data_IF_799334479747
#
_entry.id   IF_799334479747
#
_cell.length_a   1.000
_cell.length_b   1.000
_cell.length_c   1.000
_cell.angle_alpha   90.00
_cell.angle_beta   90.00
_cell.angle_gamma   90.00
#
_symmetry.space_group_name_H-M   'P 1'
#
loop_
_entity.id
_entity.type
_entity.pdbx_description
1 polymer ?
#
# COMPACT_ATOMS: atom_id res chain seq x y z
N UNK A 1 -0.59 3.66 20.88
CA UNK A 1 -1.05 2.17 21.01
C UNK A 1 -2.20 2.43 20.40
N UNK A 2 -2.53 1.75 19.48
CA UNK A 2 -3.99 1.91 18.71
C UNK A 2 -4.79 1.09 19.53
N UNK A 3 -5.97 1.44 20.08
CA UNK A 3 -6.98 0.66 20.52
C UNK A 3 -7.02 -0.54 19.96
N UNK A 4 -7.40 -1.76 20.79
CA UNK A 4 -7.96 -2.49 19.82
C UNK A 4 -9.44 -2.44 20.17
N UNK A 5 -9.96 -2.63 18.62
CA UNK A 5 -11.47 -2.01 18.89
C UNK A 5 -11.54 -3.77 18.39
N UNK A 6 -13.10 -4.04 19.34
CA UNK A 6 -13.49 -5.26 19.02
C UNK A 6 -14.56 -4.91 17.85
N UNK A 7 -14.60 -6.46 17.28
CA UNK A 7 -15.97 -6.64 16.07
C UNK A 7 -17.28 -5.62 16.25
N UNK A 8 -17.42 -5.33 17.18
CA UNK A 8 -18.94 -5.17 17.14
C UNK A 8 -18.56 -3.64 17.06
N UNK A 9 -17.45 -2.93 17.45
CA UNK A 9 -16.95 -1.82 17.40
C UNK A 9 -16.85 -0.93 15.77
N UNK A 10 -16.67 -1.91 15.05
CA UNK A 10 -16.42 -2.12 13.74
C UNK A 10 -16.96 -0.93 12.85
N UNK A 11 -16.37 0.28 11.96
CA UNK A 11 -17.64 0.53 10.68
C UNK A 11 -17.36 -0.37 9.82
N UNK A 12 -18.00 -0.26 9.13
CA UNK A 12 -18.33 -0.79 7.72
C UNK A 12 -16.84 -0.67 6.80
N UNK A 13 -16.34 0.39 6.44
CA UNK A 13 -14.88 0.81 5.88
C UNK A 13 -14.19 -0.01 6.90
N UNK A 14 -14.10 -1.06 7.50
CA UNK A 14 -12.77 -1.94 8.03
C UNK A 14 -12.91 -2.51 7.07
N UNK A 15 -11.60 -3.10 6.76
CA UNK A 15 -11.42 -4.27 5.62
C UNK A 15 -12.23 -5.78 6.31
N UNK A 16 -12.07 -6.16 7.12
CA UNK A 16 -11.96 -7.46 7.62
C UNK A 16 -13.82 -7.38 7.84
N UNK A 17 -14.18 -6.38 8.28
CA UNK A 17 -16.21 -6.06 8.63
C UNK A 17 -16.84 -6.26 6.79
N UNK A 18 -16.09 -5.41 6.19
CA UNK A 18 -16.56 -5.19 4.72
C UNK A 18 -16.18 -6.22 3.77
N UNK A 19 -15.41 -7.32 4.10
CA UNK A 19 -15.44 -8.80 3.87
C UNK A 19 -16.77 -9.34 3.84
N UNK A 20 -16.92 -9.97 5.29
CA UNK A 20 -17.83 -10.12 5.64
C UNK A 20 -18.98 -10.12 5.42
N UNK A 21 -19.38 -9.29 5.09
CA UNK A 21 -20.48 -7.83 4.47
C UNK A 21 -20.81 -8.44 3.57
N UNK A 22 -20.06 -8.14 2.75
CA UNK A 22 -20.42 -8.10 1.15
C UNK A 22 -19.90 -9.72 0.37
N UNK A 23 -19.45 -10.68 1.21
CA UNK A 23 -19.36 -12.27 1.09
C UNK A 23 -21.18 -12.74 0.90
N UNK A 24 -22.25 -12.03 0.99
CA UNK A 24 -23.54 -12.24 0.68
C UNK A 24 -23.73 -11.49 -0.51
N UNK A 25 -24.48 -12.04 -1.29
CA UNK A 25 -24.73 -11.72 -2.59
C UNK A 25 -25.88 -10.41 -2.94
N UNK A 26 -27.07 -10.51 -1.65
CA UNK A 26 -28.05 -9.63 -2.11
C UNK A 26 -27.89 -7.84 -1.58
N UNK A 27 -26.39 -8.09 -0.63
CA UNK A 27 -25.74 -7.14 0.26
C UNK A 27 -24.76 -6.78 -0.78
N UNK A 28 -23.92 -7.24 -1.56
CA UNK A 28 -22.95 -6.97 -2.51
C UNK A 28 -23.80 -6.19 -3.80
N UNK A 29 -24.75 -6.96 -3.85
CA UNK A 29 -25.95 -6.34 -5.16
C UNK A 29 -26.24 -4.54 -5.03
N UNK A 30 -26.25 -5.11 -3.97
CA UNK A 30 -27.11 -3.31 -3.30
C UNK A 30 -25.85 -2.34 -3.05
N UNK A 31 -25.05 -2.86 -2.80
CA UNK A 31 -23.68 -1.88 -2.27
C UNK A 31 -23.08 -1.42 -3.85
N UNK A 32 -23.04 -2.63 -5.24
CA UNK A 32 -22.65 -2.13 -6.30
C UNK A 32 -23.96 -1.20 -6.89
N UNK A 33 -24.88 -1.64 -6.57
CA UNK A 33 -25.98 -0.59 -7.77
C UNK A 33 -25.92 0.66 -6.89
N UNK A 34 -26.02 0.83 -5.34
CA UNK A 34 -25.52 2.26 -5.12
C UNK A 34 -24.44 2.80 -5.23
N UNK A 35 -23.21 2.41 -5.69
CA UNK A 35 -21.87 2.84 -6.23
C UNK A 35 -22.31 3.13 -7.19
N UNK A 36 -22.69 2.48 -8.66
CA UNK A 36 -23.11 2.52 -10.20
C UNK A 36 -24.30 3.20 -10.28
N UNK A 37 -25.47 3.12 -9.46
CA UNK A 37 -26.39 4.37 -9.68
C UNK A 37 -27.18 3.42 -10.59
N UNK A 38 -27.45 2.20 -10.84
CA UNK A 38 -28.05 1.06 -11.57
C UNK A 38 -27.92 -0.04 -10.61
N UNK A 39 -29.33 -1.21 -11.31
CA UNK A 39 -29.32 -2.23 -10.54
C UNK A 39 -28.51 -3.11 -11.06
N UNK A 40 -27.19 -3.68 -10.26
CA UNK A 40 -26.72 -4.97 -10.79
C UNK A 40 -26.72 -5.98 -10.13
N UNK A 41 -27.13 -7.25 -10.69
CA UNK A 41 -27.53 -8.53 -10.64
C UNK A 41 -26.21 -9.64 -10.52
N UNK A 42 -25.73 -10.24 -10.03
CA UNK A 42 -24.63 -11.07 -9.47
C UNK A 42 -25.20 -12.69 -10.20
N UNK A 43 -24.07 -13.11 -10.94
CA UNK A 43 -24.24 -14.22 -11.67
C UNK A 43 -24.24 -15.08 -10.34
N UNK A 44 -23.54 -15.34 -9.79
CA UNK A 44 -22.70 -16.35 -8.51
C UNK A 44 -22.87 -15.33 -7.11
N UNK A 45 -22.77 -16.18 -6.15
CA UNK A 45 -22.26 -16.02 -4.86
C UNK A 45 -20.74 -14.75 -5.03
N UNK A 46 -20.51 -13.65 -4.59
CA UNK A 46 -19.17 -13.14 -4.61
C UNK A 46 -17.67 -13.74 -4.02
N UNK A 47 -16.86 -13.73 -4.35
CA UNK A 47 -15.64 -14.28 -3.78
C UNK A 47 -14.72 -13.75 -3.12
N UNK A 48 -14.94 -13.17 -1.29
CA UNK A 48 -14.15 -12.70 -0.63
C UNK A 48 -12.73 -12.86 -0.30
N UNK A 49 -11.81 -12.00 -0.41
CA UNK A 49 -10.54 -12.40 -0.07
C UNK A 49 -9.70 -13.22 -1.45
N UNK A 50 -10.07 -13.44 -2.48
CA UNK A 50 -9.99 -14.25 -3.59
C UNK A 50 -8.27 -13.80 -4.02
N UNK A 51 -7.46 -14.59 -3.84
CA UNK A 51 -6.15 -14.51 -4.39
C UNK A 51 -5.59 -14.80 -6.17
N UNK A 52 -5.00 -13.77 -6.52
CA UNK A 52 -4.90 -13.89 -7.85
C UNK A 52 -3.54 -13.51 -8.13
N UNK A 53 -2.62 -14.60 -8.68
CA UNK A 53 -1.47 -14.75 -8.77
C UNK A 53 -1.05 -15.15 -10.24
N UNK A 54 -0.44 -14.32 -11.29
CA UNK A 54 0.45 -14.91 -12.31
C UNK A 54 1.02 -16.28 -12.51
N UNK A 55 2.01 -16.00 -11.64
CA UNK A 55 3.35 -16.85 -11.33
C UNK A 55 3.55 -17.09 -9.86
N UNK A 56 4.16 -17.84 -9.90
CA UNK A 56 4.86 -18.48 -8.23
C UNK A 56 5.72 -17.50 -7.89
N UNK A 57 6.21 -16.66 -8.76
CA UNK A 57 7.50 -15.57 -8.27
C UNK A 57 6.73 -14.20 -8.59
N UNK A 58 5.78 -13.77 -9.18
CA UNK A 58 5.04 -12.91 -9.14
C UNK A 58 4.01 -12.47 -7.61
N UNK A 59 4.20 -11.19 -7.14
CA UNK A 59 3.17 -10.95 -6.50
C UNK A 59 2.33 -11.15 -6.27
N UNK A 60 1.18 -11.97 -5.80
CA UNK A 60 -0.05 -11.76 -5.21
C UNK A 60 -0.78 -10.97 -5.03
N UNK A 61 -1.80 -10.76 -5.79
CA UNK A 61 -2.95 -9.98 -4.53
C UNK A 61 -4.02 -10.67 -4.00
N UNK A 62 -4.68 -9.78 -2.95
CA UNK A 62 -5.93 -10.50 -2.54
C UNK A 62 -6.99 -9.41 -2.49
N UNK A 63 -7.69 -9.54 -3.45
CA UNK A 63 -9.05 -9.38 -3.37
C UNK A 63 -9.62 -9.04 -2.35
N UNK A 64 -10.59 -7.90 -1.89
CA UNK A 64 -11.27 -7.79 -0.64
C UNK A 64 -12.52 -8.42 -1.21
N UNK A 65 -13.10 -8.43 -1.90
CA UNK A 65 -14.86 -8.45 -2.61
C UNK A 65 -14.53 -8.74 -4.61
N UNK A 66 -14.47 -9.55 -4.87
CA UNK A 66 -14.81 -10.28 -6.23
C UNK A 66 -16.02 -10.79 -6.72
N UNK A 67 -16.22 -9.82 -7.52
CA UNK A 67 -17.75 -10.39 -8.13
C UNK A 67 -17.83 -10.46 -9.75
N UNK A 68 -19.08 -11.08 -10.29
CA UNK A 68 -18.96 -11.42 -11.65
C UNK A 68 -20.93 -10.94 -11.75
N UNK A 69 -20.94 -9.52 -12.62
CA UNK A 69 -22.84 -10.29 -13.11
C UNK A 69 -23.22 -10.64 -13.94
N UNK A 70 -24.15 -10.94 -14.25
CA UNK A 70 -25.10 -11.31 -15.15
C UNK A 70 -24.64 -11.30 -16.51
N UNK A 71 -24.58 -10.14 -16.80
CA UNK A 71 -23.99 -9.41 -18.15
C UNK A 71 -22.11 -9.81 -18.42
N UNK A 72 -21.92 -10.48 -17.19
CA UNK A 72 -20.34 -10.62 -17.51
C UNK A 72 -19.40 -9.29 -16.92
N UNK A 73 -19.86 -8.81 -16.26
CA UNK A 73 -19.02 -7.26 -15.78
C UNK A 73 -18.35 -7.91 -14.58
N UNK A 74 -16.94 -7.06 -14.44
CA UNK A 74 -16.29 -8.19 -13.16
C UNK A 74 -15.78 -7.03 -12.45
N UNK A 75 -16.49 -7.03 -11.17
CA UNK A 75 -15.86 -6.10 -10.11
C UNK A 75 -15.30 -6.42 -9.30
N UNK A 76 -14.51 -5.55 -8.62
CA UNK A 76 -13.35 -5.94 -7.47
C UNK A 76 -13.70 -4.66 -6.59
N UNK A 77 -14.13 -4.67 -4.97
CA UNK A 77 -14.32 -3.59 -3.82
C UNK A 77 -13.40 -3.60 -2.96
N UNK A 78 -12.77 -2.44 -2.73
CA UNK A 78 -12.11 -2.63 -1.63
C UNK A 78 -12.16 -1.39 -0.61
N UNK A 79 -12.35 -1.99 0.41
CA UNK A 79 -12.59 -1.01 1.74
C UNK A 79 -11.22 -0.45 2.48
N UNK A 80 -10.62 0.44 2.18
CA UNK A 80 -9.49 0.79 2.55
C UNK A 80 -9.61 2.27 3.49
N UNK A 81 -9.09 1.58 5.01
CA UNK A 81 -9.11 3.06 6.07
C UNK A 81 -8.15 3.47 6.89
N UNK A 82 -6.77 2.87 6.24
CA UNK A 82 -5.35 3.63 5.88
C UNK A 82 -4.84 3.98 4.43
N UNK A 83 -4.28 5.18 5.08
CA UNK A 83 -3.72 6.13 3.73
C UNK A 83 -2.57 5.18 3.10
N UNK A 84 -2.68 5.29 1.95
CA UNK A 84 -1.18 4.75 1.18
C UNK A 84 -0.97 4.91 0.02
N UNK A 85 0.45 5.90 -0.50
CA UNK A 85 0.53 6.51 -1.53
C UNK A 85 0.26 5.52 -2.33
N UNK A 86 -0.30 4.51 -2.69
CA UNK A 86 0.57 3.73 -4.51
C UNK A 86 -1.06 2.97 -4.31
N UNK A 87 -1.96 3.02 -3.95
CA UNK A 87 -3.40 2.56 -4.58
C UNK A 87 -3.55 3.26 -6.29
N UNK A 88 -3.28 4.01 -6.90
CA UNK A 88 -3.26 4.75 -8.17
C UNK A 88 -2.39 3.26 -8.98
N UNK A 89 -1.30 3.27 -8.48
CA UNK A 89 -0.70 1.93 -9.68
C UNK A 89 -0.82 0.87 -9.00
N UNK A 90 -1.34 0.37 -7.65
CA UNK A 90 -2.04 -1.00 -6.79
C UNK A 90 -3.39 -1.12 -7.72
N UNK A 91 -4.51 -0.40 -8.12
CA UNK A 91 -5.16 -0.64 -8.86
C UNK A 91 -5.20 -1.33 -10.20
N UNK A 92 -4.03 -0.40 -10.86
CA UNK A 92 -4.05 -0.65 -12.55
C UNK A 92 -3.11 -2.31 -12.27
N UNK A 93 -2.35 -2.36 -11.48
CA UNK A 93 -1.58 -4.12 -11.09
C UNK A 93 -3.17 -4.58 -11.03
N UNK A 94 -4.07 -4.37 -10.07
CA UNK A 94 -5.28 -5.51 -9.71
C UNK A 94 -5.60 -5.86 -11.29
N UNK A 95 -6.14 -4.77 -12.18
CA UNK A 95 -6.87 -4.97 -13.12
C UNK A 95 -6.10 -5.77 -13.93
N UNK A 96 -4.54 -5.73 -14.05
CA UNK A 96 -4.06 -6.19 -14.96
C UNK A 96 -4.22 -8.11 -14.85
N UNK A 97 -3.68 -8.31 -13.07
CA UNK A 97 -4.08 -9.87 -12.95
C UNK A 97 -5.53 -10.29 -12.84
N UNK A 98 -6.32 -9.36 -12.82
CA UNK A 98 -8.07 -9.60 -12.62
C UNK A 98 -8.16 -10.08 -14.71
N UNK A 99 -7.58 -9.09 -15.22
CA UNK A 99 -7.92 -9.27 -17.07
C UNK A 99 -6.85 -10.62 -17.20
N UNK A 100 -5.70 -11.20 -16.41
CA UNK A 100 -4.95 -12.07 -17.02
C UNK A 100 -5.61 -13.28 -16.34
N UNK A 101 -6.22 -13.37 -15.35
CA UNK A 101 -7.47 -14.84 -15.15
C UNK A 101 -8.44 -14.74 -15.31
N UNK A 102 -9.25 -14.00 -16.10
CA UNK A 102 -10.48 -14.32 -16.94
C UNK A 102 -10.14 -14.60 -18.26
N UNK A 103 -9.39 -14.21 -18.83
CA UNK A 103 -8.91 -14.81 -20.38
C UNK A 103 -8.37 -16.36 -20.21
N UNK A 104 -9.49 -17.30 -20.69
CA UNK A 104 -8.87 -18.56 -21.01
C UNK A 104 -7.65 -19.19 -22.07
N UNK A 105 -6.60 -19.76 -21.69
CA UNK A 105 -5.35 -19.79 -22.41
C UNK A 105 -6.09 -20.25 -24.02
N UNK A 106 -5.29 -19.46 -24.84
CA UNK A 106 -5.61 -19.79 -26.26
C UNK A 106 -6.83 -19.17 -27.45
N UNK A 107 -7.27 -18.01 -26.00
CA UNK A 107 -8.16 -17.34 -26.54
C UNK A 107 -7.88 -15.93 -27.84
N UNK A 108 -8.01 -16.53 -29.36
CA UNK A 108 -7.88 -15.52 -30.44
C UNK A 108 -8.14 -14.23 -30.27
N UNK A 109 -9.10 -13.90 -29.50
CA UNK A 109 -10.19 -12.83 -29.79
C UNK A 109 -9.97 -12.31 -28.04
N UNK A 110 -9.68 -10.98 -28.35
CA UNK A 110 -9.70 -10.19 -27.22
C UNK A 110 -10.86 -9.23 -26.34
N UNK A 111 -11.89 -9.21 -27.54
CA UNK A 111 -13.31 -8.72 -27.22
C UNK A 111 -13.69 -9.66 -26.65
N UNK A 112 -13.71 -10.71 -25.87
CA UNK A 112 -14.08 -11.75 -24.89
C UNK A 112 -13.54 -11.29 -23.61
N UNK A 113 -12.40 -10.16 -23.66
CA UNK A 113 -12.36 -9.92 -22.43
C UNK A 113 -13.59 -9.03 -21.50
N UNK A 114 -13.58 -9.17 -20.11
CA UNK A 114 -14.66 -8.97 -19.39
C UNK A 114 -14.75 -7.16 -19.13
N UNK A 115 -15.80 -6.60 -19.52
CA UNK A 115 -15.43 -5.26 -19.06
C UNK A 115 -15.20 -5.47 -17.08
N UNK A 116 -14.68 -4.27 -16.57
CA UNK A 116 -14.20 -4.60 -15.16
C UNK A 116 -14.21 -2.85 -14.88
N UNK A 117 -14.32 -3.04 -13.08
CA UNK A 117 -14.39 -2.20 -12.42
C UNK A 117 -13.57 -2.39 -11.21
N UNK A 118 -12.67 -1.99 -10.95
CA UNK A 118 -11.62 -1.90 -9.56
C UNK A 118 -12.11 -0.42 -8.59
N UNK A 119 -12.76 -0.96 -8.00
CA UNK A 119 -13.56 0.15 -6.80
C UNK A 119 -12.88 0.24 -5.44
N UNK A 120 -12.59 1.29 -5.45
CA UNK A 120 -11.96 1.74 -3.85
C UNK A 120 -12.93 2.61 -3.24
N UNK A 121 -12.52 2.46 -1.95
CA UNK A 121 -14.02 2.98 -0.99
C UNK A 121 -12.94 3.36 0.06
N UNK A 122 -12.71 5.05 0.31
CA UNK A 122 -11.70 5.51 0.92
C UNK A 122 -12.01 6.32 2.18
N UNK A 123 -11.55 6.52 3.63
CA UNK A 123 -12.26 7.81 4.61
C UNK A 123 -11.08 8.27 4.50
N UNK A 124 -10.56 8.91 3.12
CA UNK A 124 -9.80 9.82 3.06
C UNK A 124 -9.68 10.35 1.81
N UNK A 125 -9.45 11.35 1.05
CA UNK A 125 -9.29 11.49 -0.31
C UNK A 125 -7.91 11.71 -0.86
N UNK A 126 -7.96 10.71 -1.82
CA UNK A 126 -6.88 10.22 -2.20
C UNK A 126 -6.06 11.63 -3.69
N UNK A 127 -7.39 12.40 -3.67
CA UNK A 127 -6.89 13.30 -5.37
C UNK A 127 -6.63 14.49 -4.65
N UNK A 128 -7.09 14.55 -3.06
CA UNK A 128 -7.42 16.13 -2.87
C UNK A 128 -8.24 17.10 -3.59
N UNK A 129 -9.44 16.85 -3.95
CA UNK A 129 -10.62 17.62 -4.43
C UNK A 129 -12.02 17.58 -3.82
N UNK A 130 -11.75 16.56 -2.53
CA UNK A 130 -12.99 16.75 -1.94
C UNK A 130 -14.25 16.45 -2.56
N UNK A 131 -14.31 15.31 -3.46
CA UNK A 131 -15.20 14.97 -4.45
C UNK A 131 -15.44 13.43 -3.53
N UNK A 132 -17.01 13.08 -3.43
CA UNK A 132 -17.02 11.94 -3.38
C UNK A 132 -16.70 10.85 -3.99
N UNK A 133 -16.84 11.00 -5.19
CA UNK A 133 -16.59 9.98 -6.72
C UNK A 133 -15.29 10.44 -7.34
N UNK A 134 -14.62 9.60 -7.78
CA UNK A 134 -13.45 10.08 -9.15
C UNK A 134 -13.49 8.72 -10.13
N UNK A 135 -14.03 8.87 -11.10
CA UNK A 135 -13.95 7.84 -11.78
C UNK A 135 -13.02 8.28 -12.96
N UNK A 136 -12.12 7.38 -13.84
CA UNK A 136 -11.31 6.86 -14.01
C UNK A 136 -11.46 5.89 -15.78
N UNK A 137 -11.18 6.86 -16.92
CA UNK A 137 -11.33 5.68 -18.18
C UNK A 137 -10.35 6.21 -18.95
N UNK A 138 -9.96 5.49 -19.72
CA UNK A 138 -9.11 5.96 -20.93
C UNK A 138 -9.30 6.64 -21.62
N UNK A 139 -9.43 7.69 -22.18
CA UNK A 139 -9.07 8.89 -23.17
C UNK A 139 -8.16 9.08 -24.02
N UNK A 140 -8.69 9.94 -25.65
CA UNK A 140 -7.73 9.91 -26.21
C UNK A 140 -7.38 11.24 -25.90
N UNK A 141 -5.59 11.52 -25.83
CA UNK A 141 -4.99 12.78 -25.27
C UNK A 141 -5.38 14.25 -26.12
N UNK A 142 -5.34 13.64 -27.81
CA UNK A 142 -5.30 14.87 -28.76
C UNK A 142 -6.85 14.83 -29.44
N UNK A 143 -7.43 14.33 -28.45
CA UNK A 143 -9.17 14.27 -28.44
C UNK A 143 -9.96 14.00 -27.09
N UNK A 144 -9.97 15.10 -26.26
CA UNK A 144 -10.47 14.66 -25.20
C UNK A 144 -11.82 13.97 -24.96
N UNK A 145 -12.90 14.33 -25.79
CA UNK A 145 -14.05 13.76 -25.70
C UNK A 145 -14.35 12.33 -26.30
N UNK A 146 -12.95 11.42 -26.92
CA UNK A 146 -12.83 10.15 -27.38
C UNK A 146 -12.51 9.05 -26.64
N UNK A 147 -13.35 8.42 -25.59
CA UNK A 147 -13.10 7.61 -25.05
C UNK A 147 -12.36 6.01 -25.87
N UNK A 148 -11.36 5.39 -25.14
CA UNK A 148 -10.63 4.30 -25.76
C UNK A 148 -11.86 2.87 -25.67
N UNK A 149 -13.06 3.27 -24.71
CA UNK A 149 -13.86 2.09 -24.76
C UNK A 149 -13.34 0.23 -24.49
N UNK A 150 -12.45 0.35 -23.95
CA UNK A 150 -11.27 -0.90 -23.56
C UNK A 150 -12.08 -1.28 -22.40
N UNK A 151 -13.26 -1.24 -21.66
CA UNK A 151 -14.27 -1.52 -20.51
C UNK A 151 -13.28 -1.47 -19.20
N UNK A 152 -12.11 -1.05 -18.77
CA UNK A 152 -11.85 -0.78 -18.12
C UNK A 152 -11.85 0.81 -17.14
N UNK A 153 -12.60 0.40 -15.77
CA UNK A 153 -12.85 1.68 -15.12
C UNK A 153 -12.56 1.10 -14.06
N UNK A 154 -11.32 2.24 -13.29
CA UNK A 154 -11.15 2.70 -11.84
C UNK A 154 -12.56 3.24 -11.01
N UNK A 155 -12.80 3.37 -9.93
CA UNK A 155 -14.08 4.23 -9.34
C UNK A 155 -12.80 4.28 -8.12
N UNK A 156 -12.71 5.77 -7.34
CA UNK A 156 -12.40 5.82 -5.84
C UNK A 156 -13.46 6.43 -5.32
N UNK A 157 -13.99 6.50 -4.56
CA UNK A 157 -15.12 7.20 -3.36
C UNK A 157 -14.52 7.22 -2.29
N UNK A 158 -14.95 8.62 -1.66
CA UNK A 158 -14.19 9.30 -0.73
C UNK A 158 -15.54 9.56 0.62
N UNK A 159 -15.34 8.52 1.16
CA UNK A 159 -16.78 9.01 2.34
C UNK A 159 -16.58 10.73 3.14
N UNK A 160 -15.73 11.50 2.97
CA UNK A 160 -15.96 12.35 3.49
C UNK A 160 -15.59 13.41 1.82
N UNK A 161 -16.51 12.84 0.91
CA UNK A 161 -16.50 14.36 -0.19
C UNK A 161 -17.19 15.12 0.22
N UNK A 162 -17.34 16.62 -0.45
CA UNK A 162 -18.19 17.65 -0.20
C UNK A 162 -19.16 17.99 -1.43
N UNK A 163 -19.22 17.48 -2.42
CA UNK A 163 -20.03 17.48 -4.01
C UNK A 163 -21.48 16.79 -3.47
N UNK A 164 -22.33 16.99 -2.61
CA UNK A 164 -23.12 16.31 -2.69
C UNK A 164 -24.06 16.43 -3.95
N UNK A 165 -24.27 17.67 -4.55
CA UNK A 165 -24.92 17.89 -5.69
C UNK A 165 -24.67 17.21 -6.64
N UNK A 166 -23.38 16.62 -6.61
CA UNK A 166 -22.92 16.33 -7.99
C UNK A 166 -23.02 14.19 -8.16
N UNK A 167 -23.53 13.95 -6.63
CA UNK A 167 -24.32 12.24 -6.86
C UNK A 167 -24.82 11.99 -6.29
N UNK A 168 -25.29 10.55 -5.96
CA UNK A 168 -26.74 10.47 -5.51
C UNK A 168 -26.72 10.58 -4.30
N UNK A 169 -27.85 11.23 -3.31
CA UNK A 169 -28.25 10.83 -1.99
C UNK A 169 -27.88 9.71 -1.27
N UNK A 170 -28.00 8.64 -2.12
CA UNK A 170 -28.48 7.19 -1.83
C UNK A 170 -26.75 6.64 -1.63
N UNK A 171 -25.83 7.25 -2.47
CA UNK A 171 -24.25 7.37 -2.28
C UNK A 171 -23.61 7.95 -1.47
N UNK A 172 -23.98 9.28 -1.08
CA UNK A 172 -23.87 9.97 -0.11
C UNK A 172 -24.13 9.40 1.21
N UNK A 173 -25.22 8.48 1.77
CA UNK A 173 -26.30 8.39 2.88
C UNK A 173 -25.35 6.49 2.85
N UNK A 174 -24.50 5.96 1.85
CA UNK A 174 -23.91 5.03 1.54
C UNK A 174 -22.28 5.22 2.33
N UNK A 175 -22.06 6.06 1.47
CA UNK A 175 -20.83 6.45 1.88
C UNK A 175 -20.82 6.89 3.26
N UNK A 176 -21.43 7.90 4.16
CA UNK A 176 -21.44 7.92 5.51
C UNK A 176 -21.68 7.19 6.38
N UNK A 177 -22.64 6.23 6.02
CA UNK A 177 -22.96 4.99 7.27
C UNK A 177 -21.41 3.90 7.12
N UNK A 178 -20.92 3.72 5.85
CA UNK A 178 -19.37 2.83 5.93
C UNK A 178 -18.61 3.68 7.10
N UNK A 179 -18.25 5.07 7.27
CA UNK A 179 -17.57 5.73 8.70
C UNK A 179 -18.68 5.50 9.26
N UNK A 180 -20.06 5.25 9.80
CA UNK A 180 -20.25 5.62 11.09
C UNK A 180 -21.49 4.65 10.72
N UNK A 181 -20.83 3.32 11.39
CA UNK A 181 -22.37 2.38 11.13
C UNK A 181 -22.56 1.84 12.80
N UNK A 182 -23.82 2.88 12.46
CA UNK A 182 -24.47 2.40 13.83
C UNK A 182 -26.06 2.22 13.39
N UNK A 183 -27.47 1.87 14.37
CA UNK A 183 -28.25 2.03 14.38
C UNK A 183 -29.42 2.92 13.62
N UNK A 184 -28.72 3.89 14.56
CA UNK A 184 -28.96 5.56 14.64
C UNK A 184 -28.64 5.98 12.67
N UNK A 185 -27.42 5.53 12.20
CA UNK A 185 -27.59 6.35 10.92
C UNK A 185 -28.12 5.16 10.14
N UNK A 186 -27.73 4.17 10.06
CA UNK A 186 -29.40 3.42 9.52
C UNK A 186 -30.51 3.59 9.27
N UNK A 187 -31.12 3.82 10.37
CA UNK A 187 -32.51 4.39 10.64
C UNK A 187 -32.79 5.85 9.86
N UNK A 188 -31.90 6.33 10.03
CA UNK A 188 -32.16 8.12 9.25
C UNK A 188 -31.80 7.80 7.91
N UNK A 189 -31.13 7.23 6.99
CA UNK A 189 -31.43 7.00 5.74
C UNK A 189 -32.76 6.05 5.29
N UNK A 190 -33.59 6.51 4.27
CA UNK A 190 -34.33 6.12 3.28
C UNK A 190 -34.05 5.16 2.18
N UNK A 191 -32.91 4.38 2.60
CA UNK A 191 -32.64 3.70 1.36
C UNK A 191 -33.02 2.04 2.41
N UNK A 192 -33.87 1.50 1.45
CA UNK A 192 -33.61 -0.29 1.84
C UNK A 192 -32.78 -0.58 1.49
N UNK A 193 -31.89 -0.54 0.36
CA UNK A 193 -30.36 -1.67 0.38
C UNK A 193 -29.68 -1.19 1.67
N UNK A 194 -29.48 0.48 2.36
CA UNK A 194 -28.82 0.24 3.11
C UNK A 194 -29.04 0.21 4.75
N UNK A 195 -30.46 -0.38 4.64
CA UNK A 195 -30.85 -0.49 5.89
C UNK A 195 -30.25 -3.05 5.93
N UNK A 196 -30.97 -3.19 4.50
CA UNK A 196 -30.56 -4.65 4.12
C UNK A 196 -29.00 -4.82 4.34
N UNK A 197 -28.21 -4.41 3.92
CA UNK A 197 -26.53 -4.05 4.19
C UNK A 197 -26.21 -3.97 5.63
N UNK A 198 -27.21 -2.96 6.59
CA UNK A 198 -26.84 -2.80 8.08
C UNK A 198 -27.35 -3.89 9.25
N UNK A 199 -28.59 -4.92 8.23
CA UNK A 199 -29.01 -5.62 9.13
C UNK A 199 -27.95 -7.07 8.73
N UNK A 200 -27.08 -7.24 7.65
CA UNK A 200 -25.75 -7.86 7.63
C UNK A 200 -24.54 -7.51 8.49
N UNK A 201 -24.76 -6.27 8.45
CA UNK A 201 -23.56 -6.19 9.27
C UNK A 201 -23.75 -6.49 11.09
N UNK A 202 -25.23 -6.45 11.33
CA UNK A 202 -25.43 -6.57 12.54
C UNK A 202 -25.40 -8.30 12.96
N UNK A 203 -25.88 -8.82 11.97
CA UNK A 203 -25.89 -10.28 11.41
C UNK A 203 -24.08 -10.96 12.19
N UNK A 204 -23.31 -10.39 11.02
CA UNK A 204 -22.02 -10.46 11.04
C UNK A 204 -21.15 -10.28 12.66
N UNK A 205 -21.16 -8.78 13.27
CA UNK A 205 -21.31 -8.41 14.65
C UNK A 205 -21.89 -9.72 15.57
N UNK A 206 -23.00 -9.95 15.47
CA UNK A 206 -23.20 -11.06 16.55
C UNK A 206 -23.01 -12.31 16.49
N UNK A 207 -22.20 -12.67 15.33
CA UNK A 207 -21.62 -14.09 14.92
C UNK A 207 -20.66 -14.41 15.75
N UNK A 208 -20.68 -15.65 16.45
CA UNK A 208 -19.08 -16.04 17.12
C UNK A 208 -18.46 -16.73 15.99
N UNK A 209 -18.49 -17.41 14.79
CA UNK A 209 -18.05 -17.60 13.93
C UNK A 209 -16.96 -16.68 13.41
N UNK A 210 -18.05 -15.56 13.02
CA UNK A 210 -17.23 -14.28 12.78
C UNK A 210 -16.38 -13.64 13.69
N UNK A 211 -16.67 -13.68 14.81
CA UNK A 211 -16.10 -12.74 15.86
C UNK A 211 -14.46 -13.92 15.89
N UNK A 212 -14.81 -15.51 15.43
CA UNK A 212 -13.53 -16.31 16.14
C UNK A 212 -12.49 -15.96 14.83
N UNK A 213 -12.58 -16.01 13.75
CA UNK A 213 -11.85 -15.59 12.66
C UNK A 213 -11.49 -14.29 12.32
N UNK A 214 -11.71 -12.92 13.19
CA UNK A 214 -11.59 -11.58 13.60
C UNK A 214 -10.51 -11.67 14.41
N UNK A 215 -10.19 -12.73 15.77
CA UNK A 215 -9.62 -12.76 16.35
C UNK A 215 -8.26 -13.18 15.98
N UNK A 216 -8.80 -14.73 15.23
CA UNK A 216 -7.52 -15.13 14.89
C UNK A 216 -6.83 -14.41 13.62
N UNK A 217 -7.14 -13.65 12.61
CA UNK A 217 -6.91 -12.38 12.15
C UNK A 217 -6.05 -11.47 12.82
N UNK A 218 -6.46 -10.95 13.79
CA UNK A 218 -5.83 -9.83 14.41
C UNK A 218 -4.88 -10.40 15.07
N UNK A 219 -4.42 -11.89 15.48
CA UNK A 219 -3.47 -12.37 15.98
C UNK A 219 -2.35 -12.21 15.38
N UNK A 220 -2.60 -12.95 13.86
CA UNK A 220 -1.67 -13.06 12.67
C UNK A 220 -1.49 -11.65 12.65
N UNK A 221 -2.02 -10.75 12.44
CA UNK A 221 -1.19 -9.34 11.96
C UNK A 221 -0.55 -8.71 12.99
N UNK A 222 -0.70 -9.33 14.36
CA UNK A 222 0.00 -9.26 15.37
C UNK A 222 1.34 -9.81 15.57
N UNK A 223 1.37 -10.87 15.27
CA UNK A 223 2.38 -11.87 15.09
C UNK A 223 3.30 -11.08 14.03
N UNK A 224 2.71 -10.84 12.75
CA UNK A 224 3.80 -10.81 11.92
C UNK A 224 4.08 -9.22 12.25
N UNK A 225 3.52 -8.53 12.42
CA UNK A 225 3.88 -6.63 13.17
C UNK A 225 5.18 -7.02 14.25
N UNK A 226 5.04 -7.70 15.19
CA UNK A 226 6.04 -8.49 15.94
C UNK A 226 7.12 -8.65 15.60
N UNK A 227 6.98 -9.80 14.20
CA UNK A 227 8.26 -10.59 13.91
C UNK A 227 8.98 -9.28 12.80
N UNK A 228 8.31 -9.14 11.83
CA UNK A 228 8.96 -7.12 10.97
C UNK A 228 9.82 -6.37 11.93
N UNK A 229 9.08 -6.17 13.28
CA UNK A 229 10.13 -5.22 14.30
C UNK A 229 11.14 -6.02 14.93
N UNK A 230 11.48 -7.15 15.62
CA UNK A 230 12.40 -8.04 15.57
C UNK A 230 13.21 -8.33 14.68
N UNK A 231 13.32 -8.02 13.28
CA UNK A 231 14.31 -8.39 11.91
C UNK A 231 14.60 -7.11 11.75
N UNK A 232 14.03 -5.69 11.59
CA UNK A 232 14.15 -4.37 11.46
C UNK A 232 15.05 -4.39 12.49
N UNK A 233 15.05 -4.23 13.99
CA UNK A 233 15.67 -4.35 14.89
C UNK A 233 17.09 -5.49 14.97
N UNK A 234 17.08 -6.32 14.34
CA UNK A 234 18.45 -7.08 14.06
C UNK A 234 18.71 -6.75 13.22
N UNK A 235 18.28 -6.04 11.89
CA UNK A 235 18.97 -5.86 10.24
C UNK A 235 19.71 -4.45 11.08
N UNK A 236 18.84 -3.60 11.69
CA UNK A 236 19.78 -2.15 11.69
C UNK A 236 20.99 -2.36 13.45
N UNK A 237 20.90 -3.03 14.10
CA UNK A 237 21.84 -3.26 14.95
C UNK A 237 23.13 -3.68 14.06
N UNK A 238 22.71 -4.96 13.39
CA UNK A 238 24.10 -5.66 12.36
C UNK A 238 24.89 -4.61 11.35
N UNK A 239 24.14 -3.67 10.98
CA UNK A 239 24.05 -2.78 10.25
C UNK A 239 25.29 -1.10 10.90
N UNK A 240 24.67 -1.10 11.87
CA UNK A 240 25.16 0.01 13.08
C UNK A 240 26.34 -0.78 13.62
N UNK A 241 26.51 -1.95 14.12
CA UNK A 241 27.72 -3.05 13.97
C UNK A 241 28.77 -2.73 13.18
N UNK A 242 28.64 -2.81 11.50
CA UNK A 242 29.46 -3.26 10.52
C UNK A 242 29.49 -1.60 10.29
N UNK A 243 28.95 -0.20 10.30
CA UNK A 243 29.61 1.09 9.98
C UNK A 243 30.52 1.33 11.40
N UNK A 244 30.57 0.81 12.53
CA UNK A 244 30.86 1.37 13.64
C UNK A 244 32.14 0.83 13.20
N UNK A 245 32.39 -0.33 13.20
CA UNK A 245 33.59 -1.02 12.96
C UNK A 245 34.52 -0.68 11.48
N UNK A 246 33.87 -0.21 10.60
CA UNK A 246 34.56 0.74 9.06
C UNK A 246 35.29 1.63 10.02
N UNK A 247 34.40 2.45 10.92
CA UNK A 247 34.66 3.96 11.05
C UNK A 247 35.82 3.62 12.25
N UNK A 248 35.46 2.44 13.22
CA UNK A 248 36.91 2.68 14.34
C UNK A 248 38.15 2.08 13.15
N UNK A 249 38.26 1.12 12.38
CA UNK A 249 38.98 1.45 11.62
C UNK A 249 40.02 2.18 10.72
N UNK A 250 38.93 3.28 10.17
CA UNK A 250 39.20 4.26 9.59
C UNK A 250 40.46 5.08 10.52
N UNK A 251 39.55 5.33 11.52
CA UNK A 251 40.21 6.26 12.98
C UNK A 251 41.74 5.55 13.13
N UNK A 252 41.39 4.95 13.54
CA UNK A 252 43.05 3.82 13.38
C UNK A 252 43.88 4.16 12.53
N UNK A 253 43.53 3.79 11.33
CA UNK A 253 44.15 4.21 10.62
C UNK A 253 44.82 5.61 10.14
N UNK A 254 43.88 7.09 10.44
CA UNK A 254 43.98 8.27 10.80
C UNK A 254 45.04 8.78 11.66
N UNK A 255 44.98 8.03 12.95
CA UNK A 255 46.32 8.02 13.91
C UNK A 255 47.64 7.64 13.63
N UNK A 256 47.42 6.21 12.97
CA UNK A 256 48.63 5.34 12.78
C UNK A 256 49.45 6.39 11.43
N UNK A 257 48.94 7.23 10.44
CA UNK A 257 49.18 7.94 9.47
C UNK A 257 50.13 9.09 9.97
N UNK A 258 49.40 9.95 10.82
CA UNK A 258 50.12 11.11 11.86
C UNK A 258 50.41 10.46 13.10
N UNK A 259 51.05 9.67 13.69
CA UNK A 259 51.73 8.94 14.58
C UNK A 259 53.33 8.80 13.80
N UNK A 260 53.07 8.42 12.52
CA UNK A 260 54.25 8.01 11.49
C UNK A 260 54.85 9.08 10.99
N UNK A 261 53.88 10.20 10.13
CA UNK A 261 54.09 11.31 10.02
C UNK A 261 55.22 12.42 11.08
N UNK A 262 54.54 12.17 12.48
CA UNK A 262 54.92 13.03 13.49
C UNK A 262 57.08 12.26 14.01
N UNK A 263 57.27 11.29 13.58
CA UNK A 263 58.59 10.69 13.73
C UNK A 263 59.13 11.24 12.48
N UNK A 264 58.84 11.85 11.60
CA UNK A 264 59.56 12.53 10.38
C UNK A 264 59.62 14.45 10.73
N UNK A 265 58.77 14.80 12.03
CA UNK A 265 59.18 16.21 12.09
C UNK A 265 57.16 16.41 12.65
N UNK A 266 57.35 18.01 12.42
CA UNK A 266 55.85 18.62 12.94
C UNK A 266 55.21 18.66 11.79
N UNK A 267 53.94 18.11 11.89
CA UNK A 267 52.91 17.78 11.07
C UNK A 267 51.87 19.16 11.11
N UNK A 268 52.03 19.24 9.62
CA UNK A 268 51.41 20.91 9.11
C UNK A 268 49.87 20.64 9.83
N UNK A 269 49.15 22.24 9.97
CA UNK A 269 47.25 21.86 11.02
C UNK A 269 46.77 21.59 9.46
N UNK A 270 47.06 21.94 8.40
CA UNK A 270 46.52 21.73 7.05
C UNK A 270 46.70 20.44 6.56
N UNK A 271 47.18 19.54 6.64
CA UNK A 271 47.53 18.02 6.67
C UNK A 271 47.10 17.44 7.81
N UNK A 272 47.02 17.63 8.63
CA UNK A 272 45.90 16.96 9.83
C UNK A 272 44.71 16.94 9.47
N UNK A 273 44.04 18.28 9.26
CA UNK A 273 42.80 18.54 8.81
C UNK A 273 42.25 17.34 7.85
N UNK A 274 43.60 17.16 6.50
CA UNK A 274 42.78 16.64 5.49
C UNK A 274 43.18 15.50 6.12
N UNK A 275 44.21 14.45 6.89
CA UNK A 275 43.76 13.27 6.89
C UNK A 275 42.71 12.85 8.11
N UNK A 276 42.31 13.69 9.04
CA UNK A 276 41.00 13.72 9.51
C UNK A 276 39.75 13.73 8.79
N UNK A 277 40.13 14.61 7.57
CA UNK A 277 38.71 14.87 7.16
C UNK A 277 38.20 13.72 6.10
N UNK A 278 39.44 12.57 5.78
CA UNK A 278 39.31 11.86 4.57
C UNK A 278 38.03 10.41 5.44
N UNK A 279 37.01 10.34 4.44
CA UNK A 279 36.29 9.00 4.65
C UNK A 279 36.59 8.05 3.83
N UNK A 280 37.14 7.89 3.24
CA UNK A 280 37.25 6.65 2.16
C UNK A 280 38.37 5.73 2.74
N UNK A 281 38.13 4.44 3.46
CA UNK A 281 39.27 3.32 3.65
C UNK A 281 40.18 2.74 2.79
N UNK A 282 40.29 2.93 1.29
CA UNK A 282 40.90 2.69 0.89
C UNK A 282 41.84 3.59 0.93
N UNK A 283 41.65 5.22 0.40
CA UNK A 283 42.35 6.06 0.05
C UNK A 283 43.11 6.20 1.31
N UNK A 284 42.77 6.31 2.74
CA UNK A 284 43.67 6.11 3.86
C UNK A 284 44.51 4.91 4.04
N UNK A 285 44.14 3.81 3.67
CA UNK A 285 45.19 2.49 3.97
C UNK A 285 46.32 3.06 2.90
N UNK A 286 46.26 3.55 1.71
CA UNK A 286 47.42 3.63 0.70
C UNK A 286 48.00 4.96 1.32
N UNK A 287 47.38 5.77 2.02
CA UNK A 287 47.87 6.75 2.71
C UNK A 287 49.02 6.38 3.97
N UNK A 288 48.42 5.26 4.43
CA UNK A 288 48.99 4.95 5.50
C UNK A 288 50.70 3.82 4.56
N UNK A 289 50.26 3.63 4.03
CA UNK A 289 51.19 2.57 3.11
C UNK A 289 52.41 3.67 2.70
N UNK A 290 52.28 4.91 2.21
CA UNK A 290 52.60 6.14 1.90
C UNK A 290 53.63 6.91 2.62
N UNK A 291 52.66 6.83 3.89
CA UNK A 291 53.18 7.37 5.25
C UNK A 291 54.70 6.69 5.99
N UNK A 292 54.29 5.43 5.67
CA UNK A 292 55.56 4.30 5.99
C UNK A 292 56.65 4.18 5.44
N UNK A 293 56.42 5.00 4.19
CA UNK A 293 57.70 4.64 3.41
C UNK A 293 58.19 6.20 2.89
N UNK A 294 57.45 7.10 3.79
CA UNK A 294 58.01 8.71 3.44
C UNK A 294 59.71 8.97 3.89
N UNK A 295 60.41 9.75 3.36
CA UNK A 295 61.02 10.16 4.00
C UNK A 295 61.02 11.32 4.76
N UNK A 296 60.33 11.78 4.34
CA UNK A 296 59.84 13.77 5.16
C UNK A 296 58.40 13.88 5.00
N UNK A 297 57.81 14.80 5.68
CA UNK A 297 56.02 15.36 5.75
C UNK A 297 55.74 15.60 4.07
N UNK A 298 56.86 16.33 3.22
CA UNK A 298 56.67 17.27 2.37
C UNK A 298 56.51 15.62 0.77
N UNK A 299 57.53 15.16 1.17
CA UNK A 299 57.18 13.71 0.39
C UNK A 299 56.23 13.27 0.40
N UNK A 300 55.46 13.16 1.72
CA UNK A 300 54.05 12.14 1.83
C UNK A 300 53.17 13.20 1.19
N UNK A 301 53.48 14.26 1.46
CA UNK A 301 52.41 15.48 1.46
C UNK A 301 52.16 15.92 -0.68
N UNK A 302 53.39 15.47 -1.56
CA UNK A 302 53.30 15.40 -2.64
C UNK A 302 52.73 14.16 -3.13
N UNK A 303 52.79 12.85 -2.94
CA UNK A 303 52.22 11.41 -2.90
C UNK A 303 50.92 12.08 -3.10
N UNK A 304 50.39 12.38 -2.26
CA UNK A 304 48.66 12.26 -1.88
C UNK A 304 48.01 13.32 -2.79
N UNK A 305 48.61 14.17 -2.96
CA UNK A 305 48.17 15.02 -4.31
C UNK A 305 48.20 14.68 -5.60
N UNK A 306 48.64 13.14 -5.91
CA UNK A 306 49.04 12.49 -7.36
C UNK A 306 47.38 11.60 -7.33
#
# INVERSE_FOLDING_TARGET
>A
MEEKKALKDLNLINRFLFAEVMDDPEVNQDALSIILGQNIRLLSSPQTEKEHRVSPLAKSIRMDVFSVSEEGTVYDMEAQSTYQTDLQKRSRYYQSLMDSSLLEPRVDNYNQLNDSYIIVIADYDIFGLEKYCYTFKAMCEEHSSLPLRDGAVRIFLNTRGKNESEVSDELVEFLHYMENTTDKVASETGSERIQRIHERVNKAKRSEAVGMRFMREMEERNAARVEGRMEGRKEGRMEGRMEGRIEGRMEVRREDILKLLANLGDVPDNLTEQIQGQKDEDVLMNWLLLAAKAESIEDFASEIRK
#
